data_IF_296859180944
#
_entry.id   IF_296859180944
#
_cell.length_a   1.000
_cell.length_b   1.000
_cell.length_c   1.000
_cell.angle_alpha   90.00
_cell.angle_beta   90.00
_cell.angle_gamma   90.00
#
_symmetry.space_group_name_H-M   'P 1'
#
loop_
_entity.id
_entity.type
_entity.pdbx_description
1 polymer ?
#
# COMPACT_ATOMS: atom_id res chain seq x y z
N UNK A 1 -25.11 -4.63 19.40
CA UNK A 1 -24.62 -3.82 19.66
C UNK A 1 -24.12 -2.80 18.46
N UNK A 2 -24.07 -1.56 18.35
CA UNK A 2 -23.63 -0.63 17.39
C UNK A 2 -22.19 -0.75 17.28
N UNK A 3 -21.74 -1.50 16.04
CA UNK A 3 -20.09 -2.02 16.27
C UNK A 3 -19.47 -0.36 16.25
N UNK A 4 -18.16 -0.62 17.41
CA UNK A 4 -17.89 0.51 17.46
C UNK A 4 -16.75 0.82 16.19
N UNK A 5 -17.18 2.72 15.59
CA UNK A 5 -16.60 2.80 14.13
C UNK A 5 -15.56 2.95 14.22
N UNK A 6 -14.47 2.11 13.51
CA UNK A 6 -13.19 1.61 13.31
C UNK A 6 -12.47 2.98 12.37
N UNK A 7 -10.94 3.22 13.47
CA UNK A 7 -10.19 4.17 12.66
C UNK A 7 -9.39 3.90 11.46
N UNK A 8 -9.67 4.50 9.92
CA UNK A 8 -8.79 4.39 8.89
C UNK A 8 -7.71 4.88 8.93
N UNK A 9 -6.60 4.28 8.77
CA UNK A 9 -5.35 4.71 8.26
C UNK A 9 -4.90 4.31 6.80
N UNK A 10 -4.82 5.53 6.48
CA UNK A 10 -3.98 5.20 4.75
C UNK A 10 -2.31 5.63 4.72
N UNK A 11 -1.44 4.81 4.70
CA UNK A 11 -0.21 4.73 4.68
C UNK A 11 0.01 4.82 3.17
N UNK A 12 0.95 5.87 2.25
CA UNK A 12 1.71 5.48 0.96
C UNK A 12 2.95 5.93 1.26
N UNK A 13 3.46 5.07 0.60
CA UNK A 13 4.94 5.30 0.08
C UNK A 13 5.25 5.94 -1.00
N UNK A 14 6.39 6.94 -0.82
CA UNK A 14 7.04 7.37 -2.34
C UNK A 14 7.86 6.39 -2.88
N UNK A 15 7.61 6.18 -4.15
CA UNK A 15 8.60 5.75 -5.32
C UNK A 15 8.58 4.15 -4.72
N UNK A 16 8.43 3.30 -4.02
CA UNK A 16 8.68 2.07 -3.50
C UNK A 16 7.74 0.95 -4.53
N UNK A 17 9.28 0.18 -4.82
CA UNK A 17 8.92 -0.82 -5.84
C UNK A 17 8.37 -2.18 -5.22
N UNK A 18 7.66 -2.65 -6.42
CA UNK A 18 6.83 -3.74 -6.02
C UNK A 18 7.82 -5.04 -4.95
N UNK A 19 8.83 -5.18 -5.93
CA UNK A 19 9.82 -5.81 -5.06
C UNK A 19 10.79 -5.34 -3.92
N UNK A 20 10.56 -4.05 -3.48
CA UNK A 20 11.24 -3.60 -2.36
C UNK A 20 11.25 -4.37 -1.32
N UNK A 21 10.02 -4.79 -0.84
CA UNK A 21 10.14 -5.11 0.55
C UNK A 21 9.49 -6.95 0.58
N UNK A 22 10.12 -7.60 2.04
CA UNK A 22 10.36 -9.34 1.85
C UNK A 22 9.31 -10.05 1.72
N UNK A 23 7.84 -9.56 1.82
CA UNK A 23 6.50 -9.77 1.91
C UNK A 23 6.29 -9.95 0.23
N UNK A 24 6.79 -9.28 -0.79
CA UNK A 24 6.89 -9.50 -2.20
C UNK A 24 8.26 -10.09 -2.45
N UNK A 25 8.91 -10.81 -1.54
CA UNK A 25 10.35 -11.60 -2.15
C UNK A 25 11.52 -10.90 -2.04
N UNK A 26 11.96 -9.78 -1.48
CA UNK A 26 13.31 -8.86 -1.42
C UNK A 26 13.92 -9.94 -0.13
N UNK A 27 14.90 -10.22 -0.40
CA UNK A 27 16.10 -11.19 0.00
C UNK A 27 17.14 -10.34 0.63
N UNK A 28 17.28 -8.96 0.42
CA UNK A 28 18.14 -8.16 0.82
C UNK A 28 17.91 -7.20 1.24
N UNK A 29 16.68 -7.05 1.73
CA UNK A 29 16.31 -5.69 2.82
C UNK A 29 15.42 -6.32 3.73
N UNK A 30 15.76 -5.67 4.67
CA UNK A 30 14.99 -6.66 5.94
C UNK A 30 13.62 -5.59 6.15
N UNK A 31 12.59 -6.37 6.01
CA UNK A 31 11.28 -5.37 6.29
C UNK A 31 10.40 -5.99 7.26
N UNK A 32 11.07 -6.52 8.46
CA UNK A 32 9.83 -7.03 9.40
C UNK A 32 8.79 -6.69 10.02
N UNK A 33 8.22 -5.72 9.89
CA UNK A 33 7.05 -4.63 10.34
C UNK A 33 6.09 -5.52 9.08
N UNK A 34 6.65 -4.41 7.82
CA UNK A 34 5.56 -4.65 7.06
C UNK A 34 5.46 -6.57 6.30
N UNK A 35 6.51 -6.92 6.86
CA UNK A 35 5.96 -8.59 6.25
C UNK A 35 5.13 -8.78 7.57
N UNK A 36 5.07 -8.58 8.59
CA UNK A 36 4.25 -8.69 10.14
C UNK A 36 2.97 -8.51 9.44
N UNK A 37 2.84 -7.48 9.21
CA UNK A 37 1.79 -5.92 8.17
C UNK A 37 0.99 -7.28 7.70
N UNK A 38 1.70 -7.52 6.43
CA UNK A 38 1.26 -8.32 5.31
C UNK A 38 0.34 -9.68 5.75
N UNK A 39 0.87 -10.28 6.74
CA UNK A 39 0.75 -12.05 7.22
C UNK A 39 -0.04 -11.95 7.83
N UNK A 40 -1.07 -10.39 8.76
CA UNK A 40 -2.21 -10.42 9.78
C UNK A 40 -3.17 -9.76 8.70
N UNK A 41 -3.19 -9.52 7.62
CA UNK A 41 -4.00 -8.67 6.58
C UNK A 41 -4.13 -9.30 5.28
N UNK A 42 -4.51 -8.12 3.91
CA UNK A 42 -4.95 -9.32 2.48
C UNK A 42 -3.74 -8.66 1.78
N UNK A 43 -2.95 -9.05 1.35
CA UNK A 43 -1.59 -8.89 0.07
C UNK A 43 -2.92 -8.60 -1.28
N UNK A 44 -2.12 -7.70 -1.91
CA UNK A 44 -2.93 -7.33 -2.88
C UNK A 44 -1.71 -7.46 -3.99
N UNK A 45 -1.41 -8.87 -4.34
CA UNK A 45 -0.61 -8.77 -5.46
C UNK A 45 -0.47 -8.41 -7.04
N UNK A 46 -1.72 -7.68 -7.34
CA UNK A 46 -1.64 -6.67 -8.36
C UNK A 46 -2.68 -5.31 -8.42
N UNK A 47 -1.97 -4.33 -7.19
CA UNK A 47 -2.45 -3.19 -6.84
C UNK A 47 -1.92 -2.05 -7.67
N UNK A 48 -2.80 -1.72 -8.48
CA UNK A 48 -2.30 -0.26 -9.53
C UNK A 48 -2.04 0.58 -9.39
N UNK A 49 -1.47 2.00 -9.48
CA UNK A 49 -1.36 3.24 -9.78
C UNK A 49 -2.06 3.38 -10.36
N UNK A 50 -2.94 4.74 -10.50
CA UNK A 50 -3.36 5.29 -12.01
C UNK A 50 -2.57 5.77 -12.79
N UNK A 51 -1.50 6.18 -12.27
CA UNK A 51 -0.33 6.99 -12.70
C UNK A 51 1.02 6.45 -12.46
N UNK A 52 2.15 6.66 -13.37
CA UNK A 52 3.44 6.41 -13.13
C UNK A 52 3.78 7.49 -12.36
N UNK A 53 3.63 8.73 -12.21
CA UNK A 53 4.10 10.14 -11.63
C UNK A 53 3.24 10.40 -10.11
N UNK A 54 3.92 10.88 -9.53
CA UNK A 54 3.48 11.49 -7.76
C UNK A 54 2.02 11.78 -7.99
N UNK A 55 2.31 13.33 -8.33
CA UNK A 55 1.25 14.60 -8.75
C UNK A 55 -0.11 13.69 -8.62
N UNK A 56 -0.36 13.31 -10.43
CA UNK A 56 -1.70 12.62 -10.81
C UNK A 56 -2.05 11.06 -9.89
N UNK A 57 -0.75 10.39 -9.64
CA UNK A 57 -0.86 8.83 -8.71
C UNK A 57 -2.43 9.72 -7.24
N UNK A 58 -1.52 10.44 -6.56
CA UNK A 58 -2.48 11.17 -5.43
C UNK A 58 -3.58 11.98 -5.92
N UNK A 59 -3.30 12.26 -6.57
CA UNK A 59 -4.55 13.36 -7.10
C UNK A 59 -5.99 11.84 -7.42
N UNK A 60 -5.73 11.02 -8.04
CA UNK A 60 -6.26 9.42 -8.43
C UNK A 60 -7.07 9.21 -6.90
N UNK A 61 -6.01 8.62 -6.31
CA UNK A 61 -6.09 7.95 -4.44
C UNK A 61 -7.18 9.10 -4.14
N UNK A 62 -6.65 10.11 -4.07
CA UNK A 62 -8.12 10.96 -3.10
C UNK A 62 -9.23 11.25 -3.55
N UNK A 63 -9.03 11.71 -4.75
CA UNK A 63 -10.73 11.63 -5.84
C UNK A 63 -11.36 10.68 -6.13
N UNK A 64 -10.72 9.58 -6.13
CA UNK A 64 -11.39 7.92 -6.91
C UNK A 64 -11.73 8.02 -8.48
N UNK A 65 -10.96 9.09 -9.16
CA UNK A 65 -11.13 9.35 -10.75
C UNK A 65 -9.89 9.07 -10.95
N UNK A 66 -9.77 8.97 -12.77
CA UNK A 66 -8.60 9.05 -13.38
C UNK A 66 -8.02 10.29 -13.62
N UNK A 67 -6.74 10.15 -13.13
CA UNK A 67 -6.14 11.99 -13.62
C UNK A 67 -5.79 12.23 -14.82
#
# INVERSE_FOLDING_TARGET
MEGMKPNIILILADDMGYGDIGAFGNEDVDTPILDHLASEGIVLTQHYSASPVCAPARAALLTGRYP
#
